data_IF_045347130393
#
_entry.id   IF_045347130393
#
_cell.length_a   1.000
_cell.length_b   1.000
_cell.length_c   1.000
_cell.angle_alpha   90.00
_cell.angle_beta   90.00
_cell.angle_gamma   90.00
#
_symmetry.space_group_name_H-M   'P 1'
#
loop_
_entity.id
_entity.type
_entity.pdbx_description
1 polymer ?
#
# COMPACT_ATOMS: atom_id res chain seq x y z
N UNK A 1 12.06 0.11 10.95
CA UNK A 1 11.90 0.88 9.85
C UNK A 1 10.99 2.10 10.55
N UNK A 2 11.69 3.06 10.23
CA UNK A 2 11.36 4.38 10.37
C UNK A 2 11.33 5.17 9.40
N UNK A 3 11.96 4.87 7.82
CA UNK A 3 11.91 6.05 6.85
C UNK A 3 10.65 6.09 6.03
N UNK A 4 11.00 7.08 5.17
CA UNK A 4 9.30 7.20 4.21
C UNK A 4 10.11 7.01 3.29
N UNK A 5 9.93 5.04 2.82
CA UNK A 5 10.88 5.56 1.71
C UNK A 5 9.66 4.99 0.48
N UNK A 6 8.61 5.40 0.41
CA UNK A 6 7.73 5.58 -0.48
C UNK A 6 7.89 7.19 -1.03
N UNK A 7 7.52 7.90 -0.08
CA UNK A 7 7.96 9.68 -0.21
C UNK A 7 9.08 9.59 -0.89
N UNK A 8 10.26 8.96 -0.29
CA UNK A 8 11.26 9.11 -0.99
C UNK A 8 11.77 9.05 -2.33
N UNK A 9 11.52 7.12 -2.51
CA UNK A 9 10.96 7.07 -3.37
C UNK A 9 10.43 7.99 -4.89
N UNK A 10 9.06 8.67 -4.68
CA UNK A 10 8.39 9.27 -5.46
C UNK A 10 8.95 10.38 -5.48
N UNK A 11 10.00 11.18 -4.82
CA UNK A 11 10.85 12.73 -5.02
C UNK A 11 11.86 12.13 -5.97
N UNK A 12 12.33 10.80 -6.59
CA UNK A 12 13.45 10.52 -7.19
C UNK A 12 12.99 10.32 -8.32
N UNK A 13 11.11 10.45 -8.81
CA UNK A 13 10.37 10.03 -9.91
C UNK A 13 10.50 11.52 -11.19
N UNK A 14 10.71 12.43 -10.14
CA UNK A 14 11.07 13.60 -11.14
C UNK A 14 12.92 13.93 -11.36
N UNK A 15 12.90 13.97 -12.77
CA UNK A 15 14.34 14.69 -13.02
C UNK A 15 14.75 15.64 -12.66
N UNK A 16 13.64 17.04 -12.36
CA UNK A 16 13.63 18.49 -11.81
C UNK A 16 14.56 18.17 -10.59
N UNK A 17 15.57 18.90 -10.46
CA UNK A 17 16.26 18.86 -9.23
C UNK A 17 15.90 20.08 -8.53
N UNK A 18 14.89 21.09 -8.24
CA UNK A 18 14.29 22.22 -7.86
C UNK A 18 13.02 21.38 -7.27
N UNK A 19 12.17 21.04 -8.03
CA UNK A 19 10.92 19.87 -7.60
C UNK A 19 11.63 18.56 -6.62
N UNK A 20 12.34 17.55 -6.85
CA UNK A 20 13.05 16.96 -6.03
C UNK A 20 13.50 17.60 -4.78
N UNK A 21 14.19 18.48 -5.09
CA UNK A 21 14.82 19.33 -3.69
C UNK A 21 13.70 19.94 -2.39
N UNK A 22 12.36 20.43 -3.10
CA UNK A 22 11.38 20.58 -2.52
C UNK A 22 10.73 19.54 -1.58
N UNK A 23 10.54 18.30 -2.66
CA UNK A 23 9.75 17.41 -2.20
C UNK A 23 10.94 16.99 -0.87
N UNK A 24 11.75 16.88 -1.16
CA UNK A 24 13.13 16.08 0.29
C UNK A 24 13.16 16.66 1.27
N UNK A 25 12.88 18.19 1.06
CA UNK A 25 12.75 18.99 2.49
C UNK A 25 11.42 19.11 2.97
N UNK A 26 10.19 18.87 2.47
CA UNK A 26 8.67 18.39 3.08
C UNK A 26 8.93 17.02 3.65
N UNK A 27 9.91 16.03 3.74
CA UNK A 27 9.73 15.02 3.98
C UNK A 27 9.09 14.69 5.40
N UNK A 28 8.25 14.10 5.70
CA UNK A 28 7.90 13.80 7.44
C UNK A 28 8.23 12.59 7.94
N UNK A 29 9.05 12.18 8.89
CA UNK A 29 9.79 11.34 9.14
C UNK A 29 9.68 10.26 9.82
N UNK A 30 8.56 9.58 8.94
CA UNK A 30 7.86 8.08 9.54
C UNK A 30 7.87 6.78 8.62
N UNK A 31 7.58 5.65 9.14
CA UNK A 31 7.46 4.50 7.94
C UNK A 31 6.21 4.82 7.38
N UNK A 32 6.31 4.26 6.41
CA UNK A 32 5.11 3.99 5.33
C UNK A 32 4.69 2.52 4.53
N UNK A 33 3.59 1.87 4.22
CA UNK A 33 3.63 1.02 3.95
C UNK A 33 3.33 1.36 2.36
N UNK A 34 3.75 0.59 1.58
CA UNK A 34 3.71 0.59 0.41
C UNK A 34 3.53 -0.68 -0.28
N UNK A 35 2.59 -0.82 -1.43
CA UNK A 35 1.78 -1.69 -2.03
C UNK A 35 2.46 -1.75 -3.71
N UNK A 36 3.39 -2.75 -3.99
CA UNK A 36 3.88 -2.75 -5.69
C UNK A 36 3.48 -4.01 -6.13
N UNK A 37 2.89 -3.82 -7.02
CA UNK A 37 2.10 -4.96 -8.06
C UNK A 37 2.80 -4.39 -9.68
N UNK A 38 2.19 -5.53 -10.49
CA UNK A 38 2.69 -5.89 -11.71
C UNK A 38 1.11 -6.10 -13.00
N UNK A 39 0.20 -5.44 -12.41
CA UNK A 39 -1.01 -5.94 -13.38
C UNK A 39 -0.01 -5.81 -15.24
N UNK A 40 -0.67 -6.89 -15.41
CA UNK A 40 -0.63 -6.81 -17.07
C UNK A 40 1.10 -6.09 -17.64
N UNK A 41 2.16 -6.31 -16.24
CA UNK A 41 3.61 -6.11 -16.89
C UNK A 41 3.49 -4.50 -16.45
N UNK A 42 2.77 -3.97 -16.30
CA UNK A 42 3.18 -2.32 -15.40
C UNK A 42 3.17 -2.62 -13.92
N UNK A 43 4.15 -1.93 -13.28
CA UNK A 43 4.52 -1.90 -12.11
C UNK A 43 3.86 -0.15 -11.61
N UNK A 44 2.76 -0.70 -10.86
CA UNK A 44 1.94 0.07 -9.93
C UNK A 44 2.60 0.32 -8.28
N UNK A 45 2.40 1.70 -8.30
CA UNK A 45 3.22 1.63 -6.73
C UNK A 45 1.88 2.54 -6.01
N UNK A 46 1.54 2.25 -4.88
CA UNK A 46 0.51 2.70 -4.63
C UNK A 46 1.14 2.87 -2.26
N UNK A 47 0.34 3.72 -1.90
CA UNK A 47 0.40 3.69 -0.47
C UNK A 47 -0.20 2.92 0.21
N UNK A 48 0.14 1.72 0.98
CA UNK A 48 -0.48 0.74 2.03
C UNK A 48 -0.87 1.29 3.29
N UNK A 49 -2.11 1.62 3.77
CA UNK A 49 -2.27 1.67 5.08
C UNK A 49 -1.68 0.30 6.00
N UNK A 50 -1.87 0.27 7.94
CA UNK A 50 -1.71 -0.48 8.24
C UNK A 50 -2.85 -1.88 7.95
N UNK A 51 -4.50 -1.48 8.02
CA UNK A 51 -5.14 -2.13 7.56
C UNK A 51 -5.09 -3.51 6.00
N UNK A 52 -4.39 -2.95 5.18
CA UNK A 52 -4.28 -3.27 3.94
C UNK A 52 -2.90 -4.37 4.32
N UNK A 53 -2.24 -4.04 5.13
CA UNK A 53 -0.61 -4.31 5.07
C UNK A 53 -1.37 -6.27 6.26
N UNK A 54 -2.12 -5.88 7.17
CA UNK A 54 -2.03 -6.82 8.16
C UNK A 54 -2.99 -7.61 7.13
N UNK A 55 -3.93 -7.37 6.30
CA UNK A 55 -5.14 -8.04 5.50
C UNK A 55 -4.02 -9.08 4.63
N UNK A 56 -3.01 -8.53 4.01
CA UNK A 56 -2.06 -9.31 3.12
C UNK A 56 -1.28 -10.20 3.77
N UNK A 57 -0.70 -9.75 4.74
CA UNK A 57 0.01 -10.74 5.69
C UNK A 57 -0.97 -11.78 6.12
N UNK A 58 -2.23 -11.39 6.28
CA UNK A 58 -3.14 -12.74 7.06
C UNK A 58 -3.37 -13.75 5.55
N UNK A 59 -3.34 -13.13 4.80
CA UNK A 59 -3.32 -13.81 2.70
C UNK A 59 -2.34 -14.70 2.85
N UNK A 60 -1.01 -13.79 3.22
CA UNK A 60 -0.25 -14.79 2.58
C UNK A 60 0.39 -15.77 4.10
N UNK A 61 -0.19 -15.90 4.88
CA UNK A 61 -0.28 -16.78 6.03
C UNK A 61 -1.70 -18.22 5.61
N UNK A 62 -2.35 -17.87 4.51
CA UNK A 62 -3.32 -18.79 4.14
C UNK A 62 -4.30 -18.86 4.82
N UNK A 63 -4.86 -17.50 5.44
CA UNK A 63 -5.89 -17.45 6.21
C UNK A 63 -7.34 -17.15 5.74
N UNK A 64 -7.75 -18.12 5.90
CA UNK A 64 -9.27 -17.89 6.09
C UNK A 64 -9.73 -16.40 5.61
N UNK A 65 -10.29 -15.76 4.21
CA UNK A 65 -11.06 -14.15 4.30
C UNK A 65 -11.69 -13.81 5.45
N UNK A 66 -12.68 -14.22 6.19
CA UNK A 66 -13.11 -13.91 7.02
C UNK A 66 -12.19 -13.44 8.45
N UNK A 67 -10.55 -14.31 8.40
CA UNK A 67 -9.88 -14.12 9.13
C UNK A 67 -9.09 -12.90 9.07
N UNK A 68 -8.95 -12.78 7.86
CA UNK A 68 -7.84 -11.67 6.57
C UNK A 68 -8.67 -10.76 7.32
N UNK A 69 -9.65 -10.39 6.78
CA UNK A 69 -10.64 -9.49 6.93
C UNK A 69 -10.76 -9.05 8.40
N UNK A 70 -10.62 -9.78 9.48
CA UNK A 70 -10.88 -9.26 10.57
C UNK A 70 -9.18 -8.66 10.83
N UNK A 71 -8.07 -9.15 10.81
CA UNK A 71 -7.24 -8.77 10.89
C UNK A 71 -6.75 -7.56 10.79
N UNK A 72 -7.42 -6.78 9.52
CA UNK A 72 -7.66 -5.19 8.56
C UNK A 72 -8.44 -4.76 9.76
N UNK A 73 -9.38 -5.74 10.24
CA UNK A 73 -10.30 -4.64 10.73
C UNK A 73 -9.58 -3.87 12.56
N UNK A 74 -8.79 -4.83 12.37
CA UNK A 74 -8.15 -4.39 13.78
C UNK A 74 -7.26 -3.11 13.76
N UNK A 75 -6.72 -2.77 12.77
CA UNK A 75 -5.39 -1.53 12.05
C UNK A 75 -6.34 -0.58 11.55
N UNK A 76 -7.90 -0.97 11.53
CA UNK A 76 -8.58 0.60 11.14
C UNK A 76 -10.30 1.14 11.51
N UNK A 77 -10.08 1.80 11.91
CA UNK A 77 -11.63 2.46 12.72
C UNK A 77 -12.40 3.77 12.26
N UNK A 78 -13.10 4.26 11.53
CA UNK A 78 -14.36 2.79 10.93
C UNK A 78 -13.46 2.03 9.74
N UNK A 79 -13.56 0.64 9.52
CA UNK A 79 -13.10 -0.26 8.57
C UNK A 79 -14.18 -0.48 7.85
N UNK A 80 -13.77 -0.48 6.62
CA UNK A 80 -15.00 -0.98 5.12
C UNK A 80 -13.94 -2.11 4.48
N UNK A 81 -14.74 -3.24 4.56
CA UNK A 81 -14.22 -4.40 4.12
C UNK A 81 -14.24 -4.50 2.15
N UNK A 82 -15.39 -3.52 2.10
CA UNK A 82 -15.95 -3.63 0.83
C UNK A 82 -14.87 -2.70 -0.35
N UNK A 83 -14.49 -1.18 0.84
CA UNK A 83 -13.55 -0.69 -0.13
C UNK A 83 -12.08 -1.40 -0.26
N UNK A 84 -11.58 -1.95 0.94
CA UNK A 84 -10.38 -2.26 1.12
C UNK A 84 -10.11 -3.66 -0.36
N UNK A 85 -11.08 -4.65 -0.34
CA UNK A 85 -11.19 -5.26 -1.20
C UNK A 85 -10.86 -5.01 -3.08
N UNK A 86 -11.56 -3.73 -2.95
CA UNK A 86 -12.41 -2.92 -4.17
C UNK A 86 -10.58 -2.21 -5.11
N UNK A 87 -10.32 -2.15 -3.70
CA UNK A 87 -8.86 -0.85 -3.95
C UNK A 87 -7.73 -1.85 -4.00
N UNK A 88 -7.63 -2.92 -3.55
CA UNK A 88 -6.73 -3.99 -3.82
C UNK A 88 -7.03 -5.03 -5.16
N UNK A 89 -7.89 -5.01 -5.78
CA UNK A 89 -8.60 -5.84 -6.88
C UNK A 89 -8.09 -4.55 -8.10
N UNK A 90 -8.27 -3.06 -7.71
CA UNK A 90 -7.77 -2.39 -8.72
C UNK A 90 -6.91 -2.36 -9.16
N UNK A 91 -5.75 -2.20 -7.57
CA UNK A 91 -3.97 -2.21 -7.65
C UNK A 91 -3.98 -3.45 -8.20
N UNK A 92 -4.44 -4.81 -8.51
CA UNK A 92 -3.79 -5.74 -9.00
C UNK A 92 -3.69 -6.67 -8.25
N UNK A 93 -3.53 -6.20 -6.81
CA UNK A 93 -3.30 -7.30 -5.90
C UNK A 93 -3.44 -8.62 -5.16
N UNK A 94 -5.20 -8.30 -5.57
CA UNK A 94 -6.37 -9.42 -6.09
C UNK A 94 -6.27 -9.89 -7.25
N UNK A 95 -6.06 -10.84 -7.71
CA UNK A 95 -6.74 -11.37 -9.35
C UNK A 95 -8.44 -11.89 -9.11
N UNK A 96 -9.18 -11.55 -9.66
CA UNK A 96 -10.90 -11.78 -10.05
C UNK A 96 -10.90 -13.31 -10.68
N UNK A 97 -11.82 -13.86 -9.66
CA UNK A 97 -12.07 -15.52 -10.97
C UNK A 97 -12.71 -15.40 -12.07
N UNK A 98 -12.04 -15.51 -12.78
CA UNK A 98 -12.17 -15.39 -14.16
C UNK A 98 -12.74 -16.79 -14.79
#
# INVERSE_FOLDING_TARGET
>A
DEAPALSLWRAHQTDDEAQRTAALEALDWRAEGVLITRPHGQVLVAPAGRATCAFLDACAEQAPLPDALAAAAAEADPFNAGALLEDLLTAGALLGTT
#
